data_IF_098112281082
#
_entry.id   IF_098112281082
#
_cell.length_a   1.000
_cell.length_b   1.000
_cell.length_c   1.000
_cell.angle_alpha   90.00
_cell.angle_beta   90.00
_cell.angle_gamma   90.00
#
_symmetry.space_group_name_H-M   'P 1'
#
loop_
_entity.id
_entity.type
_entity.pdbx_description
1 polymer ?
#
# COMPACT_ATOMS: atom_id res chain seq x y z
N UNK A 1 20.35 -27.50 -40.47
CA UNK A 1 21.67 -26.64 -39.83
C UNK A 1 21.19 -25.19 -40.10
N UNK A 2 20.94 -24.59 -41.22
CA UNK A 2 20.51 -23.09 -41.36
C UNK A 2 18.92 -22.42 -41.40
N UNK A 3 18.39 -23.20 -40.64
CA UNK A 3 16.70 -23.47 -40.23
C UNK A 3 17.11 -23.54 -38.70
N UNK A 4 17.81 -24.42 -37.69
CA UNK A 4 17.86 -25.00 -36.55
C UNK A 4 18.79 -23.56 -35.99
N UNK A 5 20.17 -23.16 -37.10
CA UNK A 5 20.78 -21.65 -36.06
C UNK A 5 19.58 -21.03 -36.08
N UNK A 6 18.89 -20.40 -36.94
CA UNK A 6 17.56 -19.19 -37.52
C UNK A 6 16.70 -19.52 -36.06
N UNK A 7 16.26 -21.03 -35.50
CA UNK A 7 15.66 -21.15 -34.17
C UNK A 7 16.30 -20.91 -33.17
N UNK A 8 17.37 -21.60 -33.01
CA UNK A 8 18.32 -21.34 -31.92
C UNK A 8 18.30 -19.80 -31.43
N UNK A 9 19.03 -19.03 -32.79
CA UNK A 9 18.98 -17.33 -32.55
C UNK A 9 17.59 -16.59 -31.90
N UNK A 10 16.60 -17.13 -32.32
CA UNK A 10 14.86 -16.43 -32.29
C UNK A 10 15.21 -17.01 -30.58
N UNK A 11 15.05 -17.78 -30.51
CA UNK A 11 14.69 -18.81 -28.45
C UNK A 11 15.80 -17.79 -27.96
N UNK A 12 17.89 -17.40 -28.12
CA UNK A 12 18.16 -17.11 -27.81
C UNK A 12 17.79 -15.49 -27.29
N UNK A 13 17.30 -14.53 -28.12
CA UNK A 13 16.51 -13.27 -28.76
C UNK A 13 15.23 -13.40 -27.36
N UNK A 14 14.48 -14.53 -27.36
CA UNK A 14 13.18 -14.26 -26.68
C UNK A 14 13.86 -14.54 -25.54
N UNK A 15 14.66 -15.39 -25.43
CA UNK A 15 15.67 -16.09 -24.05
C UNK A 15 16.10 -14.64 -23.20
N UNK A 16 16.83 -13.81 -23.69
CA UNK A 16 17.72 -12.19 -23.60
C UNK A 16 15.97 -11.50 -23.09
N UNK A 17 14.99 -10.96 -23.81
CA UNK A 17 13.94 -10.20 -23.84
C UNK A 17 13.37 -10.67 -22.90
N UNK A 18 12.50 -11.77 -22.31
CA UNK A 18 11.39 -12.05 -21.97
C UNK A 18 11.72 -12.83 -20.53
N UNK A 19 12.93 -13.42 -20.87
CA UNK A 19 13.52 -14.73 -19.73
C UNK A 19 13.29 -16.18 -20.03
N UNK A 20 14.60 -16.63 -19.54
CA UNK A 20 14.64 -18.17 -20.23
C UNK A 20 13.66 -19.00 -19.64
N UNK A 21 13.09 -20.14 -19.48
CA UNK A 21 11.88 -21.36 -18.95
C UNK A 21 11.82 -21.14 -17.85
N UNK A 22 12.18 -20.41 -16.52
CA UNK A 22 11.60 -19.90 -15.79
C UNK A 22 10.59 -18.85 -15.67
N UNK A 23 10.70 -17.94 -16.25
CA UNK A 23 9.87 -17.00 -17.08
C UNK A 23 9.82 -16.18 -15.58
N UNK A 24 10.79 -15.26 -15.45
CA UNK A 24 11.08 -14.58 -13.87
C UNK A 24 11.14 -13.37 -14.54
N UNK A 25 11.78 -13.13 -15.96
CA UNK A 25 11.94 -11.76 -16.31
C UNK A 25 10.59 -11.22 -16.49
N UNK A 26 10.20 -11.74 -17.17
CA UNK A 26 8.81 -11.51 -18.19
C UNK A 26 7.15 -11.38 -16.79
N UNK A 27 7.14 -11.98 -15.63
CA UNK A 27 6.60 -12.10 -14.52
C UNK A 27 7.17 -10.60 -13.68
N UNK A 28 8.34 -10.63 -13.29
CA UNK A 28 9.10 -8.97 -12.78
C UNK A 28 8.53 -8.18 -13.62
N UNK A 29 8.45 -7.84 -14.88
CA UNK A 29 7.84 -6.77 -15.57
C UNK A 29 6.70 -6.63 -15.99
N UNK A 30 5.70 -7.65 -16.02
CA UNK A 30 4.65 -7.31 -15.47
C UNK A 30 3.85 -7.19 -14.38
N UNK A 31 4.39 -7.50 -12.85
CA UNK A 31 4.64 -7.03 -12.07
C UNK A 31 4.86 -5.46 -11.41
N UNK A 32 6.03 -5.21 -12.11
CA UNK A 32 6.31 -3.94 -12.14
C UNK A 32 5.35 -2.61 -12.85
N UNK A 33 4.66 -3.35 -13.74
CA UNK A 33 3.60 -2.55 -14.92
C UNK A 33 2.26 -2.61 -14.00
N UNK A 34 2.09 -3.38 -13.18
CA UNK A 34 1.12 -3.69 -12.05
C UNK A 34 1.75 -2.70 -10.74
N UNK A 35 2.61 -2.58 -10.38
CA UNK A 35 2.97 -1.88 -9.05
C UNK A 35 3.01 -0.11 -9.74
N UNK A 36 3.19 0.37 -10.76
CA UNK A 36 2.88 1.64 -11.88
C UNK A 36 1.92 1.88 -11.18
N UNK A 37 0.86 0.96 -11.85
CA UNK A 37 -0.88 1.25 -11.51
C UNK A 37 -1.36 1.10 -10.38
N UNK A 38 -0.34 0.53 -9.31
CA UNK A 38 -0.83 0.75 -7.74
C UNK A 38 0.00 2.09 -7.46
N UNK A 39 0.90 2.39 -7.79
CA UNK A 39 1.64 3.48 -7.34
C UNK A 39 0.93 5.06 -7.84
N UNK A 40 0.18 4.64 -8.90
CA UNK A 40 -0.51 6.01 -9.26
C UNK A 40 -2.18 6.25 -8.61
N UNK A 41 -2.74 4.81 -8.28
CA UNK A 41 -3.63 5.11 -7.08
C UNK A 41 -3.48 5.85 -5.79
N UNK A 42 -2.12 4.74 -5.26
CA UNK A 42 -1.90 5.11 -3.91
C UNK A 42 -1.60 7.04 -3.55
N UNK A 43 -0.97 7.26 -4.99
CA UNK A 43 -0.03 8.30 -4.50
C UNK A 43 -1.05 9.77 -4.61
N UNK A 44 -2.60 9.49 -5.37
CA UNK A 44 -3.63 9.67 -5.27
C UNK A 44 -4.32 10.64 -3.72
N UNK A 45 -4.27 9.08 -3.20
CA UNK A 45 -4.70 9.36 -1.96
C UNK A 45 -3.47 9.65 -1.16
N UNK A 46 -2.09 9.33 -1.16
CA UNK A 46 -1.18 10.06 -0.45
C UNK A 46 -0.94 11.65 -0.81
N UNK A 47 -1.36 12.06 -1.57
CA UNK A 47 -1.41 13.76 -2.00
C UNK A 47 -2.59 14.24 -1.40
N UNK A 48 -3.66 13.30 -0.81
CA UNK A 48 -4.80 13.71 0.57
C UNK A 48 -3.91 13.77 2.28
N UNK A 49 -3.34 12.28 2.53
CA UNK A 49 -2.75 11.81 3.01
C UNK A 49 -1.56 12.78 3.84
N UNK A 50 -0.58 12.91 2.75
CA UNK A 50 0.74 13.00 3.36
C UNK A 50 1.17 14.22 2.06
N UNK A 51 0.85 15.03 1.64
CA UNK A 51 1.25 15.76 0.07
C UNK A 51 2.62 16.05 0.09
N UNK A 52 3.33 15.98 1.04
CA UNK A 52 5.66 16.44 1.22
C UNK A 52 5.79 15.12 0.56
N UNK A 53 4.79 13.34 0.01
CA UNK A 53 5.39 12.68 -0.17
C UNK A 53 4.82 12.48 -1.31
N UNK A 54 5.82 11.66 -2.54
CA UNK A 54 5.05 11.19 -3.46
C UNK A 54 6.14 9.61 -3.50
N UNK A 55 5.45 8.66 -3.97
CA UNK A 55 5.76 7.22 -4.26
C UNK A 55 6.49 7.46 -5.68
N UNK A 56 7.59 6.67 -6.11
CA UNK A 56 8.13 6.02 -7.17
C UNK A 56 8.62 4.87 -7.05
N UNK A 57 8.89 4.27 -8.36
CA UNK A 57 9.47 3.09 -8.30
C UNK A 57 10.74 3.14 -8.07
N UNK A 58 11.97 2.49 -7.71
CA UNK A 58 13.73 2.81 -7.96
C UNK A 58 13.90 2.47 -9.46
N UNK A 59 14.34 3.41 -10.06
CA UNK A 59 14.99 3.09 -11.65
C UNK A 59 15.11 1.82 -11.78
N UNK A 60 15.26 1.10 -12.58
CA UNK A 60 16.16 -0.39 -12.92
C UNK A 60 16.06 -1.53 -12.14
N UNK A 61 14.89 -1.07 -10.77
CA UNK A 61 14.16 -1.98 -9.79
C UNK A 61 13.04 -2.27 -9.72
N UNK A 62 12.77 -3.50 -10.16
CA UNK A 62 11.51 -4.18 -11.09
C UNK A 62 10.37 -3.60 -10.04
N UNK A 63 10.63 -3.74 -8.54
CA UNK A 63 9.79 -4.16 -7.42
C UNK A 63 10.02 -2.93 -6.14
N UNK A 64 10.82 -2.24 -6.09
CA UNK A 64 11.55 -1.41 -5.30
C UNK A 64 11.07 0.11 -5.14
N UNK A 65 10.71 0.58 -4.20
CA UNK A 65 9.82 2.03 -3.81
C UNK A 65 10.72 2.88 -3.46
N UNK A 66 10.88 3.93 -3.72
CA UNK A 66 11.67 4.90 -3.25
C UNK A 66 10.53 6.26 -2.84
N UNK A 67 10.75 6.96 -2.00
CA UNK A 67 9.95 8.89 -1.92
C UNK A 67 10.92 9.78 -2.57
N UNK A 68 10.35 10.40 -2.96
CA UNK A 68 10.55 12.09 -3.65
C UNK A 68 9.84 12.95 -2.07
N UNK A 69 10.78 13.60 -1.26
CA UNK A 69 10.38 14.65 -0.49
C UNK A 69 10.10 15.83 -1.00
N UNK A 70 9.04 16.41 -1.15
CA UNK A 70 8.89 17.65 -1.93
C UNK A 70 9.21 18.99 -1.00
N UNK A 71 9.01 18.74 0.41
CA UNK A 71 9.45 19.97 1.34
C UNK A 71 10.90 20.20 1.20
N UNK A 72 11.77 18.95 0.56
CA UNK A 72 13.27 18.84 0.78
C UNK A 72 13.81 19.01 -1.02
N UNK A 73 13.02 20.03 -1.01
CA UNK A 73 13.28 20.23 -3.13
C UNK A 73 13.16 18.89 -3.86
N UNK A 74 12.03 17.81 -3.58
CA UNK A 74 12.14 16.64 -4.11
C UNK A 74 13.41 16.01 -4.18
N UNK A 75 14.06 15.77 -3.43
CA UNK A 75 14.68 14.98 -2.64
C UNK A 75 14.02 13.51 -2.49
N UNK A 76 15.06 12.48 -3.62
CA UNK A 76 15.01 11.64 -3.83
C UNK A 76 15.52 9.98 -2.67
N UNK A 77 14.75 9.49 -1.60
CA UNK A 77 14.72 8.78 -0.59
C UNK A 77 14.66 7.54 -0.33
N UNK A 78 15.24 6.98 0.46
CA UNK A 78 14.27 5.24 0.56
C UNK A 78 13.31 5.41 1.72
N UNK A 79 11.92 4.69 1.36
CA UNK A 79 11.75 4.35 2.22
C UNK A 79 11.74 4.11 3.84
N UNK A 80 12.55 3.30 3.81
CA UNK A 80 13.16 2.77 5.10
C UNK A 80 13.60 4.60 5.84
N UNK A 81 13.80 5.61 5.47
CA UNK A 81 14.51 6.75 6.32
C UNK A 81 13.12 7.52 6.61
N UNK A 82 12.15 7.05 6.56
CA UNK A 82 10.45 7.43 6.80
C UNK A 82 10.45 6.93 8.33
N UNK A 83 9.68 8.51 8.93
CA UNK A 83 9.60 8.08 10.38
C UNK A 83 8.14 7.07 10.49
N UNK A 84 8.12 6.98 11.96
CA UNK A 84 6.98 5.84 11.55
C UNK A 84 5.93 6.09 11.75
N UNK A 85 5.24 7.60 11.44
CA UNK A 85 3.91 8.15 11.46
C UNK A 85 3.69 8.11 9.55
N UNK A 86 4.78 8.43 9.25
CA UNK A 86 4.93 8.36 7.55
C UNK A 86 4.96 7.39 7.05
N UNK A 87 5.43 6.13 7.16
CA UNK A 87 5.59 4.98 7.37
C UNK A 87 4.24 4.65 6.86
N UNK A 88 3.44 4.95 8.09
CA UNK A 88 2.16 4.33 8.20
C UNK A 88 1.14 5.19 7.50
N UNK A 89 1.52 5.91 7.12
CA UNK A 89 0.40 6.76 6.02
C UNK A 89 0.73 6.45 4.37
N UNK A 90 2.27 6.32 4.27
CA UNK A 90 2.81 5.52 3.13
C UNK A 90 2.39 3.76 2.68
N UNK A 91 2.11 3.41 3.93
CA UNK A 91 1.29 1.93 4.08
C UNK A 91 0.00 2.17 4.12
N UNK A 92 -1.01 2.95 4.27
CA UNK A 92 -2.12 3.13 4.23
C UNK A 92 -2.53 3.49 2.87
N UNK A 93 -1.69 4.50 2.11
CA UNK A 93 -1.87 4.90 0.64
C UNK A 93 -1.89 3.62 -0.29
N UNK A 94 -1.10 2.80 -0.16
CA UNK A 94 -0.82 1.52 -1.02
C UNK A 94 -1.99 0.84 -0.47
N UNK A 95 -1.86 0.69 0.99
CA UNK A 95 -3.55 -0.53 0.83
C UNK A 95 -4.79 0.31 0.27
N UNK A 96 -4.68 1.40 0.42
CA UNK A 96 -6.05 2.03 -0.47
C UNK A 96 -5.95 2.13 -2.00
N UNK A 97 -4.65 1.99 -2.43
CA UNK A 97 -4.90 1.80 -3.72
C UNK A 97 -5.01 -0.18 -4.46
N UNK A 98 -4.56 -0.14 -3.30
CA UNK A 98 -4.14 -2.22 -3.59
C UNK A 98 -5.86 -2.54 -3.74
N UNK A 99 -6.48 -2.08 -2.51
CA UNK A 99 -8.02 -2.22 -2.67
C UNK A 99 -8.68 -1.68 -3.49
N UNK A 100 -8.46 -0.34 -4.39
CA UNK A 100 -8.83 0.12 -5.49
C UNK A 100 -9.07 -0.51 -7.05
N UNK A 101 -7.73 -1.16 -6.99
CA UNK A 101 -7.62 -1.69 -7.71
C UNK A 101 -7.70 -3.57 -8.18
N UNK A 102 -8.16 -4.34 -7.01
CA UNK A 102 -9.18 -5.21 -6.81
C UNK A 102 -10.25 -5.29 -7.55
N UNK A 103 -10.79 -4.12 -7.55
CA UNK A 103 -11.86 -4.44 -8.52
C UNK A 103 -12.25 -5.24 -9.83
N UNK A 104 -11.76 -5.65 -10.39
CA UNK A 104 -11.36 -6.24 -11.63
C UNK A 104 -11.64 -8.15 -11.64
N UNK A 105 -10.86 -8.72 -10.60
CA UNK A 105 -10.78 -9.87 -10.68
C UNK A 105 -10.84 -11.18 -8.97
N UNK A 106 -10.63 -9.95 -7.80
CA UNK A 106 -10.33 -10.53 -6.81
C UNK A 106 -11.32 -9.55 -5.85
N UNK A 107 -12.41 -9.60 -5.54
CA UNK A 107 -13.03 -8.05 -4.64
C UNK A 107 -12.37 -8.05 -3.25
N UNK A 108 -11.32 -7.49 -2.89
CA UNK A 108 -11.33 -7.40 -1.51
C UNK A 108 -12.10 -6.20 -1.00
N UNK A 109 -13.08 -7.11 -0.29
CA UNK A 109 -14.23 -6.57 0.28
C UNK A 109 -14.04 -5.34 1.79
N UNK A 110 -13.11 -5.99 2.54
CA UNK A 110 -12.55 -5.83 3.80
C UNK A 110 -10.94 -5.17 3.78
N UNK A 111 -10.72 -4.36 4.69
CA UNK A 111 -9.25 -3.89 5.09
C UNK A 111 -9.55 -3.65 6.58
N UNK A 112 -8.59 -4.40 6.81
CA UNK A 112 -7.99 -4.03 8.51
C UNK A 112 -6.80 -3.62 8.45
N UNK A 113 -6.61 -2.51 9.33
CA UNK A 113 -5.54 -1.66 9.68
C UNK A 113 -5.44 -1.80 11.04
N UNK A 114 -4.07 -2.48 11.26
CA UNK A 114 -3.51 -2.05 12.79
C UNK A 114 -2.55 -1.52 13.03
N UNK A 115 -2.87 -0.92 14.56
CA UNK A 115 -1.97 0.27 14.89
C UNK A 115 -1.63 0.98 14.54
N UNK A 116 -0.81 1.94 14.78
CA UNK A 116 0.09 3.72 13.44
C UNK A 116 -0.55 4.57 13.95
N UNK A 117 -1.69 4.72 14.00
CA UNK A 117 -2.61 6.08 14.17
C UNK A 117 -1.89 6.61 15.44
N UNK A 118 -1.61 6.09 16.04
CA UNK A 118 -1.14 7.10 17.86
C UNK A 118 0.24 7.84 17.62
N UNK A 119 1.16 7.70 16.46
CA UNK A 119 2.56 8.22 15.89
C UNK A 119 1.72 9.27 15.33
N UNK A 120 0.57 9.62 14.46
CA UNK A 120 0.20 10.81 13.59
C UNK A 120 -0.49 11.83 14.63
N UNK A 121 0.09 13.13 14.17
CA UNK A 121 -0.43 14.23 14.77
C UNK A 121 -1.97 14.13 14.52
N UNK A 122 -2.67 15.44 15.16
CA UNK A 122 -4.01 15.60 15.04
C UNK A 122 -4.97 15.99 13.94
N UNK A 123 -4.56 16.46 12.93
CA UNK A 123 -4.35 17.49 11.62
C UNK A 123 -4.07 15.69 10.88
N UNK A 124 -3.41 14.94 10.68
CA UNK A 124 -3.22 13.86 10.09
C UNK A 124 -3.93 13.12 10.40
N UNK A 125 -4.53 12.79 11.45
CA UNK A 125 -5.36 11.69 12.02
C UNK A 125 -6.61 11.49 11.71
N UNK A 126 -7.03 13.57 11.48
CA UNK A 126 -8.54 13.97 10.86
C UNK A 126 -7.99 13.37 9.50
N UNK A 127 -7.20 13.62 8.43
CA UNK A 127 -7.23 13.39 7.16
C UNK A 127 -7.61 11.96 6.72
N UNK A 128 -6.89 10.71 7.66
CA UNK A 128 -6.92 9.70 7.33
C UNK A 128 -7.80 8.95 7.67
N UNK A 129 -8.65 9.49 8.85
CA UNK A 129 -9.90 9.00 9.32
C UNK A 129 -10.66 9.50 8.22
N UNK A 130 -10.91 10.47 7.55
CA UNK A 130 -11.53 10.82 6.64
C UNK A 130 -11.69 10.61 4.71
N UNK A 131 -10.47 9.79 4.68
CA UNK A 131 -9.84 9.14 3.61
C UNK A 131 -10.83 7.79 3.77
N UNK A 132 -10.39 7.02 5.13
CA UNK A 132 -11.18 6.02 5.60
C UNK A 132 -12.84 5.88 5.43
N UNK A 133 -13.89 6.64 5.66
CA UNK A 133 -14.60 7.27 5.22
C UNK A 133 -15.13 7.20 4.08
N UNK A 134 -14.41 7.89 3.32
CA UNK A 134 -14.53 7.98 1.73
C UNK A 134 -14.54 6.32 1.43
N UNK A 135 -13.91 5.77 1.64
CA UNK A 135 -13.40 4.47 1.42
C UNK A 135 -15.04 3.12 1.83
N UNK A 136 -15.37 3.64 3.30
CA UNK A 136 -16.51 2.87 3.44
C UNK A 136 -17.90 3.34 2.30
N UNK A 137 -17.92 4.66 2.46
CA UNK A 137 -18.88 5.13 1.35
C UNK A 137 -18.88 4.23 0.07
N UNK A 138 -18.03 3.65 -0.21
CA UNK A 138 -18.03 2.43 -1.82
C UNK A 138 -18.68 1.42 -1.37
N UNK A 139 -18.53 1.14 -0.33
CA UNK A 139 -19.75 -0.06 0.34
C UNK A 139 -18.41 -0.75 0.57
N UNK A 140 -17.10 -0.75 1.10
CA UNK A 140 -15.94 -1.06 1.53
C UNK A 140 -16.35 -1.30 3.08
N UNK A 141 -16.34 -2.58 3.76
CA UNK A 141 -15.97 -2.73 5.10
C UNK A 141 -14.12 -2.15 5.20
N UNK A 142 -14.10 -0.92 6.50
CA UNK A 142 -13.01 -0.82 6.82
C UNK A 142 -13.28 -1.57 8.50
N UNK A 143 -11.94 -2.02 9.30
CA UNK A 143 -11.95 -2.59 10.62
C UNK A 143 -10.55 -1.82 10.85
N UNK A 144 -10.58 -0.83 11.79
CA UNK A 144 -9.51 -0.50 12.68
C UNK A 144 -8.97 -0.63 13.70
N UNK A 145 -7.79 -1.17 14.36
CA UNK A 145 -7.37 -1.57 15.37
C UNK A 145 -6.68 -0.48 16.30
N UNK A 146 -7.07 -0.20 17.04
CA UNK A 146 -6.18 1.05 17.61
C UNK A 146 -6.44 1.37 19.18
N UNK A 147 -5.36 1.66 20.16
CA UNK A 147 -5.31 2.28 21.38
C UNK A 147 -5.64 3.70 21.44
N UNK A 148 -5.91 4.51 20.24
CA UNK A 148 -5.88 5.81 20.12
C UNK A 148 -7.60 6.34 20.58
N UNK A 149 -7.90 7.48 21.51
CA UNK A 149 -9.23 7.95 21.59
C UNK A 149 -10.05 8.56 20.68
N UNK A 150 -9.40 8.85 19.97
CA UNK A 150 -9.83 10.24 19.03
C UNK A 150 -10.30 9.27 17.80
N UNK A 151 -10.17 8.12 17.57
CA UNK A 151 -10.68 7.28 16.61
C UNK A 151 -12.13 6.60 17.26
N UNK A 152 -12.13 6.39 18.37
CA UNK A 152 -13.31 6.18 18.98
C UNK A 152 -14.38 6.97 18.97
N UNK A 153 -14.41 7.88 18.72
CA UNK A 153 -15.19 9.43 18.98
C UNK A 153 -15.63 9.30 18.07
N UNK A 154 -15.11 8.80 16.62
CA UNK A 154 -15.44 8.52 15.32
C UNK A 154 -16.15 8.07 14.37
N UNK A 155 -15.69 6.31 14.85
CA UNK A 155 -16.53 4.99 14.50
C UNK A 155 -17.28 4.73 15.67
N UNK A 156 -18.54 5.20 14.88
CA UNK A 156 -19.72 4.80 15.64
C UNK A 156 -20.24 3.05 16.60
N UNK A 157 -19.61 2.30 15.62
CA UNK A 157 -19.40 1.01 16.19
C UNK A 157 -18.23 0.17 16.00
N UNK A 158 -18.28 -0.07 17.88
CA UNK A 158 -16.69 -0.52 18.22
C UNK A 158 -16.90 -2.21 18.60
N UNK A 159 -15.85 -2.82 18.80
CA UNK A 159 -15.47 -3.71 19.59
C UNK A 159 -14.43 -3.46 20.79
N UNK A 160 -14.90 -3.21 22.02
CA UNK A 160 -13.80 -2.90 23.23
C UNK A 160 -13.55 -4.49 24.26
N UNK A 161 -11.96 -4.34 24.01
CA UNK A 161 -11.36 -5.62 24.87
C UNK A 161 -10.62 -4.77 26.47
N UNK A 162 -11.69 -5.49 27.26
CA UNK A 162 -11.37 -4.76 28.77
C UNK A 162 -10.78 -5.66 29.63
N UNK A 163 -9.47 -5.39 30.46
CA UNK A 163 -8.79 -6.71 30.82
C UNK A 163 -9.43 -7.14 31.89
N UNK A 164 -9.78 -8.11 32.46
CA UNK A 164 -10.41 -8.76 33.92
C UNK A 164 -9.11 -9.13 34.83
N UNK A 165 -8.11 -8.82 34.35
CA UNK A 165 -6.62 -9.40 35.47
C UNK A 165 -6.86 -11.26 35.11
N UNK A 166 -5.69 -11.29 35.80
CA UNK A 166 -5.67 -13.02 35.76
C UNK A 166 -4.77 -13.41 34.11
N UNK A 167 -4.77 -12.84 33.06
CA UNK A 167 -4.38 -12.94 31.54
C UNK A 167 -5.58 -12.85 31.52
N UNK A 168 -6.62 -12.45 31.45
CA UNK A 168 -7.94 -12.79 31.01
C UNK A 168 -8.43 -11.37 30.55
N UNK A 169 -9.09 -11.17 29.27
CA UNK A 169 -10.12 -10.24 28.68
C UNK A 169 -11.28 -10.61 28.45
N UNK A 170 -12.74 -9.37 28.18
CA UNK A 170 -13.33 -9.44 28.13
C UNK A 170 -13.59 -8.70 27.09
N UNK A 171 -14.86 -9.28 25.45
CA UNK A 171 -14.99 -8.67 24.59
C UNK A 171 -16.36 -8.08 24.63
N UNK A 172 -16.09 -6.78 24.30
CA UNK A 172 -17.75 -5.88 24.66
C UNK A 172 -17.88 -5.11 23.09
N UNK A 173 -18.64 -5.83 22.85
CA UNK A 173 -19.27 -5.55 20.85
C UNK A 173 -20.59 -4.12 21.48
N UNK A 174 -20.28 -2.96 21.01
CA UNK A 174 -21.22 -1.41 21.18
C UNK A 174 -21.27 -0.82 19.57
#
# INVERSE_FOLDING_TARGET
VAADERSAEVDRILGDEIGTHDGKLLRSFAQSLTLDGLLAVANAHLEELAPRYQLERVPRHDLELQVIDRDLGSEVRSVQSLSGGESFLVSLALALGLSSMSAHDVRVRTLLIDEGFGTLDPSTLDSALSVLDALQATGRQVGVISHVPALVERVGAHVRVVQRGGGRSEVIVS
#
